data_IF_586173116798
#
_entry.id   IF_586173116798
#
_cell.length_a   1.000
_cell.length_b   1.000
_cell.length_c   1.000
_cell.angle_alpha   90.00
_cell.angle_beta   90.00
_cell.angle_gamma   90.00
#
_symmetry.space_group_name_H-M   'P 1'
#
loop_
_entity.id
_entity.type
_entity.pdbx_description
1 polymer ?
#
# COMPACT_ATOMS: atom_id res chain seq x y z
N UNK A 1 -0.48 -0.30 -26.51
CA UNK A 1 -0.18 -1.75 -25.81
C UNK A 1 -1.42 -2.22 -25.16
N UNK A 2 -1.02 -3.74 -25.22
CA UNK A 2 -2.47 -4.52 -25.27
C UNK A 2 -2.32 -4.75 -23.57
N UNK A 3 -3.79 -4.62 -23.22
CA UNK A 3 -4.17 -5.02 -21.84
C UNK A 3 -4.03 -6.96 -21.76
N UNK A 4 -3.58 -7.08 -20.51
CA UNK A 4 -3.55 -8.60 -20.21
C UNK A 4 -4.36 -9.22 -19.38
N UNK A 5 -5.14 -9.80 -19.26
CA UNK A 5 -5.53 -10.41 -17.88
C UNK A 5 -4.44 -11.19 -16.76
N UNK A 6 -4.45 -11.63 -15.70
CA UNK A 6 -4.26 -12.59 -14.92
C UNK A 6 -4.97 -13.68 -15.15
N UNK A 7 -3.89 -14.52 -15.66
CA UNK A 7 -3.67 -15.99 -15.83
C UNK A 7 -3.32 -16.22 -17.66
N UNK A 8 -3.45 -15.05 -18.15
CA UNK A 8 -3.95 -15.08 -19.46
C UNK A 8 -2.00 -15.10 -20.03
N UNK A 9 -1.78 -16.20 -21.06
CA UNK A 9 -0.71 -16.52 -21.49
C UNK A 9 -0.37 -15.91 -22.73
N UNK A 10 1.02 -15.34 -22.83
CA UNK A 10 1.42 -14.88 -24.27
C UNK A 10 2.14 -15.51 -24.83
N UNK A 11 2.56 -16.28 -25.82
CA UNK A 11 4.32 -16.92 -26.45
C UNK A 11 4.65 -15.94 -27.11
N UNK A 12 6.01 -15.45 -27.15
CA UNK A 12 6.50 -14.98 -27.76
C UNK A 12 8.18 -15.42 -27.82
N UNK A 13 8.72 -15.73 -29.12
CA UNK A 13 10.17 -15.84 -29.61
C UNK A 13 10.38 -17.60 -28.68
N UNK A 14 9.56 -18.06 -28.42
CA UNK A 14 9.85 -19.40 -27.62
C UNK A 14 9.74 -19.54 -26.08
N UNK A 15 9.43 -17.93 -25.89
CA UNK A 15 9.23 -17.86 -24.44
C UNK A 15 7.76 -17.91 -24.11
N UNK A 16 7.20 -18.62 -23.40
CA UNK A 16 5.58 -18.32 -22.66
C UNK A 16 5.94 -17.27 -21.41
N UNK A 17 4.36 -16.45 -21.40
CA UNK A 17 4.71 -15.43 -20.56
C UNK A 17 3.34 -15.40 -19.58
N UNK A 18 3.02 -15.11 -18.13
CA UNK A 18 2.17 -15.44 -17.76
C UNK A 18 1.79 -14.14 -16.84
N UNK A 19 0.66 -13.68 -16.13
CA UNK A 19 0.75 -13.05 -15.28
C UNK A 19 -0.33 -13.07 -14.04
N UNK A 20 0.42 -13.26 -13.09
CA UNK A 20 0.14 -13.71 -11.46
C UNK A 20 -0.11 -12.39 -10.50
N UNK A 21 -1.76 -12.23 -9.35
CA UNK A 21 -1.49 -11.37 -8.56
C UNK A 21 0.02 -11.09 -7.98
N UNK A 22 0.01 -9.82 -7.49
CA UNK A 22 1.15 -9.72 -6.91
C UNK A 22 1.00 -9.08 -5.50
N UNK A 23 -0.32 -8.88 -5.23
CA UNK A 23 -1.06 -8.01 -3.74
C UNK A 23 -0.67 -6.91 -3.38
N UNK A 24 0.05 -6.25 -4.68
CA UNK A 24 0.81 -4.80 -4.22
C UNK A 24 -0.09 -3.87 -4.19
N UNK A 25 -1.08 -3.17 -5.42
CA UNK A 25 -1.97 -2.51 -5.69
C UNK A 25 -2.52 -3.52 -6.59
N UNK A 26 -4.42 -2.19 -6.83
CA UNK A 26 -5.14 -2.78 -7.47
C UNK A 26 -4.32 -3.31 -9.38
N UNK A 27 -4.83 -4.26 -9.72
CA UNK A 27 -3.83 -4.74 -10.95
C UNK A 27 -2.31 -4.79 -10.99
N UNK A 28 -1.46 -4.88 -9.75
CA UNK A 28 -0.45 -5.41 -9.37
C UNK A 28 -0.19 -6.76 -9.84
N UNK A 29 0.74 -7.23 -10.77
CA UNK A 29 1.19 -8.55 -11.27
C UNK A 29 2.87 -9.44 -11.22
N UNK A 30 3.02 -10.21 -11.15
CA UNK A 30 4.22 -11.15 -10.84
C UNK A 30 4.22 -11.40 -12.73
N UNK A 31 5.47 -11.54 -12.74
CA UNK A 31 5.88 -12.01 -14.79
C UNK A 31 6.51 -13.27 -14.18
N UNK A 32 5.55 -14.25 -14.94
CA UNK A 32 6.31 -16.05 -14.89
C UNK A 32 6.45 -15.79 -16.63
N UNK A 33 7.73 -16.16 -16.45
CA UNK A 33 8.48 -16.44 -17.73
C UNK A 33 9.16 -18.23 -17.76
N UNK A 34 8.27 -18.58 -19.21
CA UNK A 34 8.73 -20.26 -19.37
C UNK A 34 9.52 -20.15 -20.39
N UNK A 35 10.23 -21.10 -20.39
CA UNK A 35 11.40 -21.42 -21.74
C UNK A 35 12.73 -22.83 -21.55
N UNK A 36 12.38 -23.40 -22.35
CA UNK A 36 13.26 -24.38 -22.16
C UNK A 36 13.22 -25.51 -21.36
N UNK A 37 12.05 -25.40 -20.50
CA UNK A 37 12.16 -26.12 -19.26
C UNK A 37 12.43 -25.25 -17.85
N UNK A 38 12.65 -24.23 -18.13
CA UNK A 38 13.32 -23.65 -16.67
C UNK A 38 12.03 -22.25 -16.51
N UNK A 39 11.72 -22.17 -15.23
CA UNK A 39 10.72 -20.41 -14.96
C UNK A 39 11.40 -19.71 -14.02
N UNK A 40 11.36 -18.46 -14.78
CA UNK A 40 11.63 -17.22 -14.01
C UNK A 40 10.19 -16.98 -13.68
N UNK A 41 10.51 -16.55 -12.14
CA UNK A 41 9.41 -15.31 -11.49
C UNK A 41 10.22 -14.00 -11.53
N UNK A 42 9.35 -12.88 -11.75
CA UNK A 42 9.62 -11.55 -11.39
C UNK A 42 8.26 -11.01 -10.80
N UNK A 43 8.79 -10.48 -9.97
CA UNK A 43 7.76 -10.24 -8.44
C UNK A 43 7.18 -8.84 -8.76
N UNK A 44 7.97 -8.03 -9.53
CA UNK A 44 7.62 -6.64 -8.96
C UNK A 44 7.59 -5.97 -7.57
N UNK A 45 7.27 -5.27 -7.08
CA UNK A 45 6.55 -4.92 -5.74
C UNK A 45 5.52 -5.62 -5.48
N UNK A 46 5.16 -6.37 -3.98
CA UNK A 46 4.54 -7.49 -3.72
C UNK A 46 4.21 -7.02 -2.13
N UNK A 47 2.83 -8.10 -1.94
CA UNK A 47 3.03 -7.82 -0.44
C UNK A 47 1.60 -9.46 0.05
N UNK A 48 2.30 -9.96 1.23
CA UNK A 48 1.32 -10.94 1.39
C UNK A 48 0.16 -10.88 2.38
N UNK A 49 0.58 -9.82 3.29
CA UNK A 49 -0.98 -9.61 4.14
C UNK A 49 -2.57 -9.19 3.48
N UNK A 50 -3.17 -9.83 3.62
CA UNK A 50 -4.80 -9.11 2.77
C UNK A 50 -4.72 -7.56 2.88
N UNK A 51 -5.38 -7.26 2.01
CA UNK A 51 -6.03 -6.46 1.18
C UNK A 51 -7.09 -6.20 0.41
N UNK A 52 -8.01 -5.18 1.26
CA UNK A 52 -9.70 -5.75 0.87
C UNK A 52 -9.87 -4.92 -1.13
N UNK A 53 -8.53 -4.08 -1.41
CA UNK A 53 -8.21 -3.34 -2.59
C UNK A 53 -8.00 -4.22 -3.43
N UNK A 54 -7.01 -5.13 -3.99
CA UNK A 54 -6.28 -6.13 -4.80
C UNK A 54 -6.40 -7.55 -4.48
N UNK A 55 -6.36 -8.27 -5.57
CA UNK A 55 -6.18 -9.69 -5.72
C UNK A 55 -4.90 -9.96 -4.44
N UNK A 56 -5.16 -10.96 -3.81
CA UNK A 56 -3.81 -11.80 -2.88
C UNK A 56 -2.96 -11.88 -3.76
N UNK A 57 -1.33 -11.91 -2.77
CA UNK A 57 -0.04 -12.77 -3.70
C UNK A 57 -0.44 -14.14 -3.81
N UNK A 58 -0.07 -14.51 -5.08
CA UNK A 58 0.15 -16.05 -5.15
C UNK A 58 1.72 -16.53 -5.12
N UNK A 59 1.58 -17.56 -4.53
CA UNK A 59 2.83 -18.15 -4.55
C UNK A 59 3.38 -19.03 -5.76
N UNK A 60 4.47 -18.90 -6.77
CA UNK A 60 4.64 -19.39 -8.11
C UNK A 60 6.20 -20.01 -7.98
N UNK A 61 5.82 -21.37 -7.64
CA UNK A 61 6.93 -21.95 -7.94
C UNK A 61 7.55 -21.99 -8.59
N UNK A 62 9.81 -21.81 -8.91
CA UNK A 62 10.17 -21.09 -9.63
C UNK A 62 11.58 -21.94 -9.57
N UNK A 63 12.62 -21.85 -11.22
CA UNK A 63 13.80 -21.85 -10.56
C UNK A 63 14.55 -20.70 -10.24
N UNK A 64 14.27 -19.61 -11.40
CA UNK A 64 15.19 -18.59 -10.17
C UNK A 64 14.05 -17.64 -9.95
N UNK A 65 14.18 -16.87 -9.01
CA UNK A 65 13.13 -16.04 -8.10
C UNK A 65 13.64 -14.36 -7.61
N UNK A 66 13.36 -13.56 -8.94
CA UNK A 66 13.66 -11.80 -8.75
C UNK A 66 12.65 -11.29 -7.94
N UNK A 67 13.42 -10.99 -6.68
CA UNK A 67 12.46 -10.31 -5.44
C UNK A 67 12.62 -9.12 -5.12
N UNK A 68 11.60 -8.40 -4.65
CA UNK A 68 11.82 -6.89 -4.00
C UNK A 68 12.50 -6.90 -2.83
N UNK A 69 13.59 -6.08 -2.68
CA UNK A 69 13.80 -5.76 -0.84
C UNK A 69 13.74 -4.56 -0.16
N UNK A 70 12.47 -3.83 -0.62
CA UNK A 70 12.11 -2.86 -0.04
C UNK A 70 12.57 -2.69 1.79
N UNK A 71 11.58 -3.65 2.31
CA UNK A 71 11.98 -3.66 3.97
C UNK A 71 12.79 -4.93 3.92
N UNK A 72 13.76 -5.30 2.97
CA UNK A 72 14.68 -6.17 3.18
C UNK A 72 15.91 -6.43 4.61
N UNK A 73 15.01 -5.18 5.71
CA UNK A 73 16.44 -5.57 7.13
C UNK A 73 15.38 -6.25 7.92
N UNK A 74 15.39 -6.38 9.33
CA UNK A 74 14.89 -7.25 10.12
C UNK A 74 14.07 -6.73 11.13
N UNK A 75 14.31 -5.28 11.02
CA UNK A 75 13.78 -4.16 11.91
C UNK A 75 12.43 -3.71 11.24
N UNK A 76 12.02 -4.28 10.35
CA UNK A 76 10.84 -3.87 9.17
C UNK A 76 9.95 -5.00 9.18
N UNK A 77 9.22 -5.10 10.47
CA UNK A 77 8.07 -6.23 10.89
C UNK A 77 7.25 -5.17 11.03
N UNK A 78 5.99 -5.40 10.33
CA UNK A 78 4.83 -4.76 10.41
C UNK A 78 4.02 -5.14 10.88
N UNK A 79 3.42 -4.06 11.94
CA UNK A 79 1.90 -4.82 12.66
C UNK A 79 0.64 -4.71 11.80
N UNK A 80 -0.05 -5.80 12.39
CA UNK A 80 -1.29 -5.54 11.75
C UNK A 80 -1.89 -4.26 11.67
N UNK A 81 -2.67 -4.13 9.87
CA UNK A 81 -2.96 -3.26 9.72
C UNK A 81 -4.52 -2.72 10.60
N UNK A 82 -5.26 -3.63 10.73
CA UNK A 82 -5.96 -3.19 11.50
C UNK A 82 -5.78 -2.57 12.84
N UNK A 83 -4.65 -3.08 13.65
CA UNK A 83 -4.63 -1.85 14.88
C UNK A 83 -3.84 -0.75 14.36
N UNK A 84 -3.66 -0.89 13.41
CA UNK A 84 -2.67 0.53 12.61
C UNK A 84 -4.16 1.55 12.32
N UNK A 85 -5.03 1.53 12.05
CA UNK A 85 -6.42 1.49 11.73
C UNK A 85 -7.15 1.77 12.84
N UNK A 86 -7.21 1.20 13.82
CA UNK A 86 -8.19 1.37 15.28
C UNK A 86 -6.91 1.97 15.99
N UNK A 87 -5.90 2.61 16.20
CA UNK A 87 -5.06 3.60 16.50
C UNK A 87 -5.66 5.28 15.77
N UNK A 88 -5.28 4.77 14.28
CA UNK A 88 -6.43 6.36 13.60
C UNK A 88 -7.57 6.43 13.97
N UNK A 89 -8.94 5.19 14.26
CA UNK A 89 -10.25 5.99 14.79
C UNK A 89 -10.00 6.50 16.41
N UNK A 90 -9.44 5.58 16.95
CA UNK A 90 -9.28 6.41 18.18
C UNK A 90 -8.88 7.72 18.10
N UNK A 91 -7.48 8.40 17.94
CA UNK A 91 -7.19 9.52 17.64
C UNK A 91 -8.20 10.44 17.01
N UNK A 92 -9.14 9.60 15.86
CA UNK A 92 -10.41 10.88 15.82
C UNK A 92 -11.21 11.01 16.82
N UNK A 93 -11.61 9.81 17.78
CA UNK A 93 -13.19 10.08 18.35
C UNK A 93 -12.33 10.88 19.96
N UNK A 94 -10.97 10.30 19.58
CA UNK A 94 -10.66 11.26 20.82
C UNK A 94 -10.26 13.11 21.11
N UNK A 95 -10.31 13.27 19.97
CA UNK A 95 -10.30 14.50 19.17
C UNK A 95 -11.45 15.24 17.95
N UNK A 96 -12.87 15.04 18.74
CA UNK A 96 -13.90 15.47 17.50
C UNK A 96 -13.98 17.01 17.26
N UNK A 97 -13.40 17.66 17.94
CA UNK A 97 -12.94 19.55 17.33
C UNK A 97 -11.87 19.15 16.28
N UNK A 98 -11.42 18.68 15.87
CA UNK A 98 -9.62 18.40 14.83
C UNK A 98 -9.94 17.31 13.84
N UNK A 99 -9.83 17.52 12.62
CA UNK A 99 -9.48 16.52 11.94
C UNK A 99 -8.21 16.01 11.97
N UNK A 100 -8.40 14.55 11.48
CA UNK A 100 -7.06 13.85 11.04
C UNK A 100 -6.74 14.00 9.58
N UNK A 101 -5.49 14.06 9.12
CA UNK A 101 -5.21 14.45 8.08
C UNK A 101 -4.11 13.25 7.81
N UNK A 102 -4.33 12.44 6.83
CA UNK A 102 -3.71 11.52 6.74
C UNK A 102 -2.79 11.83 5.38
N UNK A 103 -1.61 11.46 5.28
CA UNK A 103 -0.68 11.36 4.48
C UNK A 103 -0.97 10.28 3.98
N UNK A 104 -1.23 9.66 2.69
CA UNK A 104 -0.85 8.31 1.57
C UNK A 104 -0.89 8.60 0.15
N UNK A 105 -0.07 7.80 0.07
CA UNK A 105 0.28 7.43 -1.77
C UNK A 105 -0.61 7.27 -2.33
N UNK A 106 -1.29 8.43 -3.38
CA UNK A 106 -2.68 8.58 -4.51
C UNK A 106 -2.83 6.68 -5.20
N UNK A 107 -1.48 6.10 -5.12
CA UNK A 107 -2.31 4.89 -5.85
C UNK A 107 -2.16 4.01 -4.84
N UNK A 108 -2.69 2.90 -4.63
CA UNK A 108 -2.77 1.76 -3.25
C UNK A 108 -3.22 2.22 -2.34
N UNK A 109 -1.84 3.23 -2.02
CA UNK A 109 -1.82 3.48 -0.24
C UNK A 109 -3.37 3.88 0.15
N UNK A 110 -3.70 5.15 -0.26
CA UNK A 110 -5.25 5.82 0.15
C UNK A 110 -6.25 5.29 -0.14
N UNK A 111 -6.29 4.31 -0.99
CA UNK A 111 -7.49 3.54 -1.51
C UNK A 111 -7.48 2.06 -0.57
N UNK A 112 -6.44 1.94 -0.08
CA UNK A 112 -6.50 0.49 0.73
C UNK A 112 -7.21 1.17 2.36
N UNK A 113 -6.30 1.86 2.90
CA UNK A 113 -6.14 3.23 4.24
C UNK A 113 -7.82 3.30 4.06
N UNK A 114 -8.37 3.81 3.12
CA UNK A 114 -9.96 3.96 2.93
C UNK A 114 -11.07 2.67 3.08
N UNK A 115 -10.82 1.65 2.73
CA UNK A 115 -11.15 0.26 2.59
C UNK A 115 -10.97 -0.25 4.30
N UNK A 116 -10.24 -0.36 4.62
CA UNK A 116 -9.67 -0.63 5.57
C UNK A 116 -10.30 0.16 7.22
N UNK A 117 -10.45 1.48 6.62
CA UNK A 117 -11.18 2.21 7.88
C UNK A 117 -13.08 1.94 7.46
N UNK A 118 -13.27 1.82 6.56
CA UNK A 118 -15.05 1.33 5.90
C UNK A 118 -14.72 -0.09 6.64
N UNK A 119 -13.96 -1.22 6.69
CA UNK A 119 -14.10 -2.29 7.02
C UNK A 119 -14.07 -2.46 8.52
N UNK A 120 -13.59 -1.38 9.34
CA UNK A 120 -13.57 -1.21 10.89
C UNK A 120 -15.12 -0.28 11.08
N UNK A 121 -16.17 -0.07 10.32
CA UNK A 121 -17.25 0.56 10.85
C UNK A 121 -17.15 2.09 10.80
N UNK A 122 -16.43 2.05 10.52
CA UNK A 122 -16.39 4.01 10.33
C UNK A 122 -16.89 4.65 8.93
N UNK A 123 -18.34 4.91 8.89
CA UNK A 123 -19.04 5.04 7.46
C UNK A 123 -19.23 6.73 6.95
N UNK A 124 -18.86 7.49 8.39
CA UNK A 124 -18.62 8.60 8.40
C UNK A 124 -17.98 9.26 6.78
N UNK A 125 -18.52 10.35 6.18
CA UNK A 125 -17.76 10.63 4.83
C UNK A 125 -16.38 11.16 5.09
N UNK A 126 -15.19 10.17 3.69
CA UNK A 126 -13.85 10.89 4.29
C UNK A 126 -13.93 11.64 3.55
N UNK A 127 -13.11 12.82 3.50
CA UNK A 127 -12.49 13.99 2.76
C UNK A 127 -11.40 13.64 2.09
N UNK A 128 -11.06 13.78 0.94
CA UNK A 128 -10.15 13.71 -0.47
C UNK A 128 -9.23 14.99 -0.50
N UNK A 129 -8.23 14.57 -0.90
CA UNK A 129 -7.56 15.42 -1.73
C UNK A 129 -7.86 15.54 -3.06
N UNK A 130 -8.12 16.47 -3.97
CA UNK A 130 -8.30 16.46 -5.93
C UNK A 130 -7.42 15.78 -6.12
N UNK A 131 -5.76 15.35 -5.85
CA UNK A 131 -4.55 14.73 -6.40
C UNK A 131 -5.52 13.13 -6.29
N UNK A 132 -6.51 12.89 -5.25
CA UNK A 132 -6.77 11.70 -5.32
C UNK A 132 -8.21 11.12 -5.57
N UNK A 133 -9.05 11.56 -6.35
CA UNK A 133 -9.82 11.71 -6.89
C UNK A 133 -10.05 10.84 -8.04
N UNK A 134 -8.94 11.19 -8.46
CA UNK A 134 -9.25 10.07 -10.32
C UNK A 134 -9.08 8.69 -9.61
N UNK A 135 -8.18 8.26 -8.55
CA UNK A 135 -7.53 7.31 -8.56
C UNK A 135 -8.32 6.19 -7.61
N UNK A 136 -9.37 7.28 -6.00
CA UNK A 136 -10.41 6.63 -6.05
C UNK A 136 -11.91 5.86 -6.78
N UNK A 137 -12.20 7.39 -7.94
CA UNK A 137 -13.03 6.60 -8.90
C UNK A 137 -12.80 5.43 -9.66
N UNK A 138 -11.26 5.07 -10.14
CA UNK A 138 -11.00 4.16 -10.57
C UNK A 138 -11.04 2.56 -9.76
N UNK A 139 -10.80 2.75 -8.53
CA UNK A 139 -11.01 1.41 -7.53
C UNK A 139 -12.11 1.48 -7.36
N UNK A 140 -13.28 2.72 -7.46
CA UNK A 140 -14.41 2.03 -7.16
C UNK A 140 -15.54 1.35 -8.79
N UNK A 141 -14.68 1.83 -9.72
CA UNK A 141 -15.08 1.54 -11.15
C UNK A 141 -14.92 -0.36 -11.14
N UNK A 142 -13.21 -0.60 -10.64
CA UNK A 142 -13.38 -1.86 -9.82
C UNK A 142 -13.84 -2.76 -9.02
N UNK A 143 -14.54 -1.88 -8.38
CA UNK A 143 -15.80 -2.74 -7.55
C UNK A 143 -15.33 -2.63 -6.38
N UNK A 144 -14.03 -2.08 -5.97
CA UNK A 144 -13.56 -1.11 -4.18
C UNK A 144 -14.43 -0.92 -3.81
N UNK A 145 -15.13 -1.16 -2.34
CA UNK A 145 -16.31 -0.19 -1.65
C UNK A 145 -15.10 0.98 -1.14
N UNK A 146 -15.25 1.84 -1.53
CA UNK A 146 -14.69 3.28 -0.31
C UNK A 146 -15.64 4.34 0.38
N UNK A 147 -16.98 3.83 0.21
CA UNK A 147 -18.04 4.63 0.75
C UNK A 147 -17.77 5.74 0.61
N UNK A 148 -19.23 6.73 1.23
CA UNK A 148 -18.94 8.36 1.27
C UNK A 148 -17.39 8.74 0.93
N UNK A 149 -17.34 9.58 -0.26
CA UNK A 149 -15.94 10.02 -0.54
C UNK A 149 -16.31 11.73 -0.99
N UNK A 150 -15.34 12.69 0.19
CA UNK A 150 -16.30 14.22 -0.54
C UNK A 150 -14.41 14.97 -0.98
N UNK A 151 -14.53 15.75 -2.16
CA UNK A 151 -13.76 16.53 -2.14
C UNK A 151 -13.38 17.19 -0.96
N UNK A 152 -12.40 17.31 -0.46
CA UNK A 152 -11.82 18.37 0.46
C UNK A 152 -11.55 19.97 0.23
N UNK A 153 -11.52 20.21 -1.39
CA UNK A 153 -11.49 21.43 -1.83
C UNK A 153 -13.19 22.21 -2.21
N UNK A 154 -12.96 22.91 -1.46
CA UNK A 154 -14.02 24.45 -1.72
C UNK A 154 -15.22 24.05 -0.11
N UNK A 155 -14.60 23.40 0.59
CA UNK A 155 -15.61 22.89 1.93
C UNK A 155 -14.84 23.63 3.12
N UNK A 156 -15.72 23.91 3.71
CA UNK A 156 -15.35 25.39 4.89
C UNK A 156 -14.56 24.73 6.27
N UNK A 157 -13.34 24.78 6.86
CA UNK A 157 -12.83 23.98 7.75
C UNK A 157 -13.65 23.44 9.15
N UNK A 158 -14.42 24.44 9.43
CA UNK A 158 -15.49 23.77 10.32
C UNK A 158 -15.97 22.47 10.67
N UNK A 159 -16.24 22.13 8.66
CA UNK A 159 -17.11 20.66 8.14
C UNK A 159 -16.37 19.78 8.10
N UNK A 160 -14.98 19.96 8.84
CA UNK A 160 -14.20 18.79 8.58
C UNK A 160 -13.87 18.30 10.10
N UNK A 161 -14.22 19.16 10.89
CA UNK A 161 -13.85 18.36 12.40
C UNK A 161 -14.28 17.25 12.44
N UNK A 162 -13.71 16.88 12.93
CA UNK A 162 -14.45 14.82 13.72
C UNK A 162 -14.25 13.88 12.18
N UNK A 163 -13.32 14.61 11.59
CA UNK A 163 -13.53 13.82 10.30
C UNK A 163 -11.76 13.39 9.57
N UNK A 164 -11.96 11.98 8.97
CA UNK A 164 -10.59 12.00 8.13
C UNK A 164 -10.23 12.94 6.96
N UNK A 165 -9.23 12.95 6.61
CA UNK A 165 -8.92 14.09 5.95
C UNK A 165 -7.94 12.96 4.95
N UNK A 166 -8.12 12.40 3.76
CA UNK A 166 -6.45 11.64 3.23
C UNK A 166 -6.31 12.53 1.79
N UNK A 167 -4.64 12.88 2.17
CA UNK A 167 -4.00 13.52 1.67
C UNK A 167 -2.64 12.89 0.71
N UNK A 168 -1.99 13.04 -0.42
CA UNK A 168 -0.80 12.78 -0.53
C UNK A 168 0.28 13.19 0.36
N UNK A 169 1.10 12.18 0.55
CA UNK A 169 2.01 12.78 1.87
C UNK A 169 3.11 14.33 1.94
N UNK A 170 3.12 14.90 0.42
CA UNK A 170 3.32 16.15 0.06
C UNK A 170 2.54 17.14 0.56
N UNK A 171 1.22 16.83 0.71
CA UNK A 171 0.35 17.79 0.87
C UNK A 171 0.34 18.06 2.37
N UNK A 172 1.09 17.13 3.32
CA UNK A 172 0.73 17.33 4.84
C UNK A 172 1.52 18.85 5.40
N UNK A 173 2.53 19.26 4.64
CA UNK A 173 3.23 20.25 5.27
C UNK A 173 2.87 21.65 4.05
N UNK A 174 2.37 21.10 3.09
CA UNK A 174 1.77 22.67 1.99
C UNK A 174 1.02 23.38 2.57
N UNK A 175 0.61 24.64 1.75
CA UNK A 175 -0.39 25.82 1.89
C UNK A 175 -1.94 25.37 2.06
N UNK A 176 -1.92 23.85 1.28
CA UNK A 176 -3.73 23.48 1.44
C UNK A 176 -3.57 22.78 2.42
N UNK A 177 -3.25 22.59 3.48
CA UNK A 177 -2.96 21.89 4.87
C UNK A 177 -3.28 22.84 6.33
N UNK A 178 -2.77 23.96 5.97
CA UNK A 178 -3.03 25.11 7.06
C UNK A 178 -4.01 25.40 6.79
N UNK A 179 -5.24 25.33 5.93
CA UNK A 179 -6.49 25.59 5.70
C UNK A 179 -7.79 24.71 6.51
N UNK A 180 -6.58 23.32 6.88
CA UNK A 180 -7.79 22.20 7.69
C UNK A 180 -7.45 23.02 9.34
N UNK A 181 -8.85 22.28 9.95
CA UNK A 181 -9.19 22.90 11.77
C UNK A 181 -7.92 22.13 12.53
N UNK A 182 -7.57 22.57 12.69
CA UNK A 182 -6.17 22.05 13.77
C UNK A 182 -5.92 20.65 13.82
N UNK A 183 -5.36 20.49 12.55
CA UNK A 183 -5.41 18.85 12.27
C UNK A 183 -4.15 17.73 12.63
N UNK A 184 -4.67 16.53 13.68
CA UNK A 184 -3.85 15.73 13.48
C UNK A 184 -2.77 15.37 12.65
N UNK A 185 -1.82 15.73 12.33
CA UNK A 185 -1.09 14.81 11.33
C UNK A 185 -1.01 13.46 11.09
N UNK A 186 -1.20 12.67 10.70
CA UNK A 186 -0.76 11.02 10.38
C UNK A 186 -0.16 10.69 8.81
N UNK A 187 0.66 9.96 8.97
CA UNK A 187 1.28 8.80 7.87
C UNK A 187 1.39 7.83 7.82
N UNK A 188 0.48 7.07 6.77
CA UNK A 188 -0.10 5.98 6.43
C UNK A 188 1.79 5.45 5.85
N UNK A 189 2.95 4.58 5.94
CA UNK A 189 3.98 4.23 5.46
C UNK A 189 4.66 3.13 6.10
N UNK A 190 5.01 2.18 5.33
CA UNK A 190 5.67 0.88 6.48
C UNK A 190 7.27 1.69 7.16
N UNK A 191 7.77 2.81 6.59
CA UNK A 191 8.86 3.56 6.75
C UNK A 191 8.79 4.22 8.55
N UNK A 192 7.45 4.42 8.45
CA UNK A 192 6.85 4.96 10.02
C UNK A 192 7.18 4.00 10.98
N UNK A 193 8.01 2.62 10.93
CA UNK A 193 8.74 1.98 12.20
C UNK A 193 9.56 2.51 12.40
N UNK A 194 10.25 3.27 11.52
CA UNK A 194 11.32 4.10 12.11
C UNK A 194 11.22 5.28 13.15
N UNK A 195 10.82 5.48 14.09
CA UNK A 195 10.74 7.04 14.35
C UNK A 195 11.28 8.00 14.42
N UNK A 196 12.55 8.14 13.92
CA UNK A 196 13.05 9.44 14.29
C UNK A 196 12.55 9.81 12.65
N UNK A 197 12.44 8.64 11.29
CA UNK A 197 11.69 9.69 10.15
C UNK A 197 9.82 10.20 10.35
N UNK A 198 9.00 9.74 11.40
CA UNK A 198 8.03 10.05 11.62
C UNK A 198 8.75 12.00 12.63
N UNK A 199 9.23 11.81 13.45
CA UNK A 199 9.59 13.24 14.09
C UNK A 199 10.44 13.96 13.21
N UNK A 200 10.90 13.71 12.17
CA UNK A 200 11.54 14.35 11.05
C UNK A 200 10.63 15.23 10.06
N UNK A 201 9.64 14.34 9.96
CA UNK A 201 8.38 14.36 9.03
C UNK A 201 7.15 15.57 9.52
N UNK A 202 7.50 15.94 11.31
CA UNK A 202 6.33 16.35 12.26
C UNK A 202 5.33 15.63 12.16
N UNK A 203 5.18 14.18 12.08
CA UNK A 203 3.63 13.63 12.00
C UNK A 203 3.54 13.04 13.47
N UNK A 204 2.11 13.09 13.58
CA UNK A 204 2.07 13.54 15.58
C UNK A 204 1.19 12.08 15.65
N UNK A 205 0.71 10.99 14.52
CA UNK A 205 0.28 9.97 14.53
C UNK A 205 0.93 9.06 13.38
N UNK A 206 2.11 8.13 13.66
CA UNK A 206 2.70 7.55 12.49
C UNK A 206 1.71 6.29 12.70
N UNK A 207 1.49 5.64 11.24
CA UNK A 207 1.03 4.69 10.98
C UNK A 207 1.87 3.30 9.94
N UNK A 208 2.31 2.46 10.65
CA UNK A 208 2.96 1.90 10.09
C UNK A 208 1.82 0.55 8.97
N UNK A 209 1.43 1.56 7.57
CA UNK A 209 1.09 0.94 6.59
C UNK A 209 1.78 0.41 5.86
N UNK A 210 2.15 -0.46 5.18
CA UNK A 210 2.59 -1.02 4.09
C UNK A 210 2.25 -1.35 2.70
N UNK A 211 2.02 -1.08 1.66
CA UNK A 211 1.57 -2.01 0.14
C UNK A 211 3.33 -3.02 0.08
N UNK A 212 4.43 -2.94 0.52
CA UNK A 212 5.08 -4.01 -0.13
C UNK A 212 5.42 -5.01 1.34
N UNK A 213 5.68 -6.07 1.12
CA UNK A 213 6.60 -7.11 1.81
C UNK A 213 7.43 -6.48 2.73
N UNK A 214 7.11 -6.71 4.34
CA UNK A 214 8.07 -6.86 5.05
C UNK A 214 8.86 -8.14 5.37
N UNK A 215 10.08 -7.81 6.17
CA UNK A 215 10.85 -8.91 6.16
C UNK A 215 10.66 -10.00 6.40
N UNK A 216 9.52 -10.24 7.14
CA UNK A 216 8.78 -11.98 7.50
C UNK A 216 8.18 -12.39 6.11
N UNK A 217 7.11 -11.34 5.40
CA UNK A 217 7.02 -11.43 4.45
C UNK A 217 7.71 -12.16 2.95
N UNK A 218 8.66 -11.60 3.00
CA UNK A 218 10.23 -11.70 1.99
C UNK A 218 10.72 -12.85 2.47
N UNK A 219 10.88 -13.60 3.52
CA UNK A 219 11.46 -14.51 3.91
C UNK A 219 10.69 -15.73 3.47
N UNK A 220 9.59 -15.40 4.66
CA UNK A 220 8.68 -16.69 3.80
C UNK A 220 8.22 -17.27 2.56
N UNK A 221 7.90 -16.18 1.76
CA UNK A 221 8.13 -16.09 0.41
C UNK A 221 9.05 -16.74 -0.41
N UNK A 222 10.54 -16.74 0.04
CA UNK A 222 11.51 -16.94 -0.19
C UNK A 222 11.22 -18.70 0.03
N UNK A 223 11.43 -18.85 1.48
CA UNK A 223 10.81 -20.40 1.64
C UNK A 223 9.72 -21.02 0.80
N UNK A 224 8.68 -20.72 0.35
CA UNK A 224 7.28 -20.98 -0.12
C UNK A 224 7.84 -21.38 -1.34
N UNK A 225 8.42 -20.31 -2.06
CA UNK A 225 8.92 -20.63 -3.43
C UNK A 225 9.92 -21.63 -4.04
N UNK A 226 10.56 -21.76 -3.20
CA UNK A 226 12.18 -22.74 -2.67
C UNK A 226 12.74 -23.09 -4.15
N UNK A 227 13.14 -21.49 -4.55
CA UNK A 227 13.96 -21.26 -6.16
C UNK A 227 15.10 -22.11 -6.11
N UNK A 228 15.83 -22.07 -7.16
CA UNK A 228 17.28 -22.99 -7.06
C UNK A 228 17.74 -21.99 -7.25
N UNK A 229 18.17 -20.30 -7.27
CA UNK A 229 18.40 -19.29 -7.71
C UNK A 229 17.46 -18.01 -7.08
N UNK A 230 18.31 -17.06 -6.55
CA UNK A 230 17.42 -15.92 -5.82
C UNK A 230 18.39 -14.48 -6.78
N UNK A 231 17.48 -13.79 -6.98
CA UNK A 231 17.86 -12.26 -7.43
C UNK A 231 17.44 -11.39 -6.73
N UNK A 232 18.10 -10.60 -5.57
CA UNK A 232 17.27 -9.79 -5.07
C UNK A 232 17.43 -8.14 -5.28
N UNK A 233 16.67 -7.23 -5.69
CA UNK A 233 16.33 -5.96 -6.40
C UNK A 233 15.64 -5.39 -5.79
N UNK A 234 15.33 -4.26 -5.97
CA UNK A 234 14.86 -2.99 -5.76
C UNK A 234 14.53 -2.77 -3.76
N UNK A 235 15.75 -2.08 -2.97
CA UNK A 235 15.45 -1.71 -1.66
C UNK A 235 16.94 -1.76 -0.99
N UNK A 236 17.02 -2.87 -0.08
CA UNK A 236 17.84 -3.07 0.56
C UNK A 236 18.35 -4.61 0.79
N UNK A 237 19.28 -4.60 0.11
CA UNK A 237 19.38 -6.26 -0.69
C UNK A 237 20.31 -6.85 0.44
N UNK A 238 21.33 -6.34 0.75
CA UNK A 238 22.46 -7.12 1.78
C UNK A 238 22.14 -7.76 2.46
N UNK A 239 21.25 -7.14 3.21
CA UNK A 239 20.84 -8.16 4.47
C UNK A 239 19.92 -8.99 3.86
N UNK A 240 18.70 -9.06 2.82
CA UNK A 240 18.53 -10.46 2.22
C UNK A 240 19.52 -11.49 1.48
N UNK A 241 20.09 -10.95 0.71
CA UNK A 241 21.07 -11.56 0.30
C UNK A 241 22.18 -12.15 1.61
N UNK A 242 22.32 -11.66 2.69
CA UNK A 242 23.15 -12.65 3.57
C UNK A 242 22.53 -13.87 4.42
N UNK A 243 20.81 -12.97 4.64
CA UNK A 243 19.94 -14.47 5.28
C UNK A 243 19.94 -15.51 4.47
#
# INVERSE_FOLDING_TARGET
>A
GTAVGYGETIRRNGVTINWVPAGHVLGSAQIVLEHAGERVVVTGDYKRRPDPTCKPFEVVPCDIFVTEATFGLPVFRHPDTGSEVDRLLGALHANPDRCVLVGAYALGKAQRLIAEVRARGHHDPIYIHGALERMCALYTEFGVELGELRPATGVAAKDMRGHIVVAPPSALNDRWSRRLPDPITAMASGWMRVRQRARQRNVELPLVISDHADWDELTDTIADVAPNEIWVTHGREEALVHW
#
